data_IF_145089987988
#
_entry.id   IF_145089987988
#
_cell.length_a   1.000
_cell.length_b   1.000
_cell.length_c   1.000
_cell.angle_alpha   90.00
_cell.angle_beta   90.00
_cell.angle_gamma   90.00
#
_symmetry.space_group_name_H-M   'P 1'
#
loop_
_entity.id
_entity.type
_entity.pdbx_description
1 polymer ?
#
# COMPACT_ATOMS: atom_id res chain seq x y z
N UNK A 1 11.76 25.71 2.27
CA UNK A 1 11.29 25.63 1.21
C UNK A 1 10.14 26.85 1.11
N UNK A 2 10.22 27.75 0.08
CA UNK A 2 8.99 27.89 0.03
C UNK A 2 7.26 27.20 -0.37
N UNK A 3 6.35 27.31 0.31
CA UNK A 3 5.04 26.89 0.19
C UNK A 3 5.36 26.88 -1.49
N UNK A 4 5.37 25.73 -2.34
CA UNK A 4 4.32 25.41 -3.38
C UNK A 4 3.10 25.62 -3.51
N UNK A 5 2.48 26.90 -4.24
CA UNK A 5 0.86 26.92 -4.83
C UNK A 5 0.29 25.41 -4.85
N UNK A 6 -1.02 25.44 -3.91
CA UNK A 6 -1.42 24.02 -4.35
C UNK A 6 -1.63 23.75 -5.49
N UNK A 7 -1.21 22.22 -5.71
CA UNK A 7 -1.32 21.70 -7.03
C UNK A 7 -3.15 21.72 -7.44
N UNK A 8 -3.45 22.60 -7.91
CA UNK A 8 -5.02 22.55 -8.23
C UNK A 8 -4.93 21.72 -9.32
N UNK A 9 -6.00 20.42 -8.86
CA UNK A 9 -6.45 19.13 -9.78
C UNK A 9 -7.34 19.69 -10.83
N UNK A 10 -7.07 19.48 -12.08
CA UNK A 10 -8.27 20.13 -13.12
C UNK A 10 -9.63 19.34 -12.35
N UNK A 11 -10.87 20.05 -13.19
CA UNK A 11 -11.77 19.87 -12.19
C UNK A 11 -12.67 18.61 -13.42
N UNK A 12 -12.26 18.53 -14.63
CA UNK A 12 -12.48 17.69 -15.44
C UNK A 12 -11.93 16.19 -14.99
N UNK A 13 -10.82 16.26 -13.88
CA UNK A 13 -10.13 14.79 -13.37
C UNK A 13 -11.64 14.20 -12.17
N UNK A 14 -11.54 13.07 -12.52
CA UNK A 14 -12.70 12.18 -11.65
C UNK A 14 -12.46 12.56 -10.60
N UNK A 15 -11.29 12.39 -9.44
CA UNK A 15 -11.20 12.73 -8.23
C UNK A 15 -11.20 14.08 -7.78
N UNK A 16 -11.33 14.86 -8.72
CA UNK A 16 -11.55 16.10 -8.25
C UNK A 16 -12.81 16.41 -7.26
N UNK A 17 -13.86 15.87 -7.51
CA UNK A 17 -15.28 16.20 -6.54
C UNK A 17 -15.32 14.70 -5.64
N UNK A 18 -16.45 14.66 -5.11
CA UNK A 18 -16.94 13.18 -4.22
C UNK A 18 -17.73 12.93 -5.72
N UNK A 19 -17.42 11.14 -5.87
CA UNK A 19 -18.11 10.39 -6.47
C UNK A 19 -20.37 10.66 -5.99
N UNK A 20 -20.86 11.26 -7.37
CA UNK A 20 -22.26 11.55 -6.97
C UNK A 20 -22.50 9.82 -7.40
N UNK A 21 -21.96 8.70 -7.76
CA UNK A 21 -22.73 7.37 -7.77
C UNK A 21 -23.01 6.84 -6.55
N UNK A 22 -24.00 5.98 -6.39
CA UNK A 22 -24.57 5.56 -5.02
C UNK A 22 -23.56 4.74 -4.37
N UNK A 23 -23.62 5.18 -2.59
CA UNK A 23 -23.02 5.37 -1.93
C UNK A 23 -21.67 5.85 -1.87
N UNK A 24 -21.15 6.95 -3.10
CA UNK A 24 -19.87 7.22 -3.42
C UNK A 24 -19.06 6.70 -4.20
N UNK A 25 -19.18 5.49 -4.60
CA UNK A 25 -18.67 4.55 -5.35
C UNK A 25 -17.90 4.86 -6.35
N UNK A 26 -16.62 5.30 -5.99
CA UNK A 26 -15.96 5.79 -7.54
C UNK A 26 -16.06 4.87 -8.81
N UNK A 27 -16.33 6.17 -9.74
CA UNK A 27 -16.92 5.98 -11.26
C UNK A 27 -15.50 5.52 -12.12
N UNK A 28 -15.35 4.00 -11.56
CA UNK A 28 -14.60 3.52 -13.07
C UNK A 28 -14.35 3.80 -14.45
N UNK A 29 -15.40 3.52 -14.43
CA UNK A 29 -15.50 3.80 -16.06
C UNK A 29 -15.09 5.21 -16.49
N UNK A 30 -14.95 6.71 -15.70
CA UNK A 30 -14.55 7.49 -15.84
C UNK A 30 -12.71 7.35 -15.94
N UNK A 31 -12.21 6.99 -14.76
CA UNK A 31 -10.69 6.60 -14.36
C UNK A 31 -10.24 6.20 -15.16
N UNK A 32 -9.05 6.58 -15.37
CA UNK A 32 -7.67 6.24 -16.47
C UNK A 32 -5.97 6.55 -15.51
N UNK A 33 -5.15 5.96 -16.10
CA UNK A 33 -3.90 5.83 -15.17
C UNK A 33 -3.52 7.36 -15.47
N UNK A 34 -3.86 8.40 -16.23
CA UNK A 34 -3.12 9.75 -16.58
C UNK A 34 -4.01 10.50 -15.57
N UNK A 35 -4.86 10.13 -14.80
CA UNK A 35 -5.44 10.99 -13.78
C UNK A 35 -4.77 10.67 -12.37
N UNK A 36 -4.28 9.88 -11.93
CA UNK A 36 -3.85 9.16 -10.87
C UNK A 36 -2.95 9.75 -10.52
N UNK A 37 -1.59 10.15 -10.97
CA UNK A 37 -0.61 10.92 -10.51
C UNK A 37 -0.63 12.27 -10.09
N UNK A 38 -1.50 13.47 -11.15
CA UNK A 38 -2.39 14.66 -10.57
C UNK A 38 -2.87 14.35 -9.49
N UNK A 39 -3.91 13.51 -9.00
CA UNK A 39 -4.35 13.49 -8.25
C UNK A 39 -3.66 13.19 -7.16
N UNK A 40 -2.67 12.02 -6.78
CA UNK A 40 -1.92 11.86 -6.13
C UNK A 40 -1.26 12.89 -5.59
N UNK A 41 -0.45 13.84 -6.24
CA UNK A 41 -0.11 14.98 -5.94
C UNK A 41 -0.92 16.58 -5.50
N UNK A 42 -1.93 16.73 -6.39
CA UNK A 42 -2.96 17.35 -5.62
C UNK A 42 -3.45 16.97 -4.28
N UNK A 43 -3.58 15.76 -4.34
CA UNK A 43 -4.00 14.94 -2.54
C UNK A 43 -3.23 15.51 -1.64
N UNK A 44 -1.77 14.98 -1.60
CA UNK A 44 -0.91 15.36 -0.91
C UNK A 44 -0.76 16.73 -0.25
N UNK A 45 -0.81 17.54 -1.72
CA UNK A 45 -0.80 19.20 -1.30
C UNK A 45 -2.19 19.51 -0.30
N UNK A 46 -2.98 18.99 -0.81
CA UNK A 46 -4.21 19.47 -0.01
C UNK A 46 -4.07 18.86 1.08
N UNK A 47 -3.70 17.79 1.83
CA UNK A 47 -3.70 17.51 2.78
C UNK A 47 -2.42 17.77 3.81
N UNK A 48 -1.38 18.27 3.63
CA UNK A 48 -0.36 18.91 4.30
C UNK A 48 -0.96 20.10 4.42
N UNK A 49 -1.34 20.90 3.53
CA UNK A 49 -2.27 22.35 3.66
C UNK A 49 -3.29 22.32 4.83
N UNK A 50 -4.21 21.46 5.19
CA UNK A 50 -5.25 21.05 6.02
C UNK A 50 -4.21 21.08 7.31
N UNK A 51 -3.18 19.88 7.41
CA UNK A 51 -2.61 19.79 8.30
C UNK A 51 -1.83 20.53 9.13
N UNK A 52 -1.46 21.99 7.61
CA UNK A 52 -0.32 22.92 7.97
C UNK A 52 -1.37 24.24 8.77
N UNK A 53 -2.81 23.80 8.72
CA UNK A 53 -3.93 24.73 9.39
C UNK A 53 -3.97 24.57 11.10
N UNK A 54 -4.04 23.22 10.81
CA UNK A 54 -4.44 22.72 12.27
C UNK A 54 -2.94 23.14 13.28
N UNK A 55 -1.38 22.69 13.14
CA UNK A 55 -0.60 22.93 13.66
C UNK A 55 -0.01 24.52 13.71
N UNK A 56 -0.83 25.32 12.97
CA UNK A 56 -0.55 26.61 13.03
C UNK A 56 -1.90 27.55 13.73
N UNK A 57 -2.45 26.64 13.59
CA UNK A 57 -3.83 27.32 14.66
C UNK A 57 -3.25 27.91 16.06
N UNK A 58 -3.72 29.61 16.69
CA UNK A 58 -3.12 30.31 17.58
C UNK A 58 -4.07 30.14 18.92
N UNK A 59 -4.98 28.73 18.22
CA UNK A 59 -6.17 28.43 19.49
C UNK A 59 -6.23 27.60 20.76
N UNK A 60 -6.05 27.55 21.47
CA UNK A 60 -6.11 26.18 22.17
C UNK A 60 -6.52 25.21 21.41
N UNK A 61 -5.84 23.98 21.79
CA UNK A 61 -6.48 22.64 20.54
C UNK A 61 -7.33 22.10 22.04
N UNK A 62 -8.53 21.66 20.88
CA UNK A 62 -9.81 21.02 21.11
C UNK A 62 -9.79 19.89 20.47
N UNK A 63 -11.04 18.74 20.37
CA UNK A 63 -11.76 17.98 19.67
C UNK A 63 -11.96 18.48 17.92
N UNK A 64 -12.28 19.38 17.81
CA UNK A 64 -13.02 20.17 16.92
C UNK A 64 -11.92 20.55 15.81
N UNK A 65 -11.03 21.36 16.57
CA UNK A 65 -9.46 22.16 15.57
C UNK A 65 -8.31 21.34 15.51
N UNK A 66 -8.24 20.34 16.37
CA UNK A 66 -7.70 19.25 16.75
C UNK A 66 -7.65 17.64 15.96
N UNK A 67 -8.82 17.37 16.73
CA UNK A 67 -8.63 16.01 16.38
C UNK A 67 -9.70 15.59 14.82
N UNK A 68 -11.24 16.48 14.81
CA UNK A 68 -11.90 15.97 14.17
C UNK A 68 -11.25 17.00 12.76
N UNK A 69 -10.52 17.78 12.51
CA UNK A 69 -9.59 18.77 11.77
C UNK A 69 -8.98 17.87 10.98
N UNK A 70 -8.49 16.66 11.47
CA UNK A 70 -6.91 16.04 11.36
C UNK A 70 -7.72 14.66 10.63
N UNK A 71 -9.36 14.18 11.05
CA UNK A 71 -9.83 13.28 10.23
C UNK A 71 -10.59 13.71 9.13
N UNK A 72 -10.94 15.09 8.83
CA UNK A 72 -11.02 15.29 7.57
C UNK A 72 -10.01 15.71 6.45
N UNK A 73 -8.73 15.87 7.25
CA UNK A 73 -8.03 15.63 6.22
C UNK A 73 -7.68 15.05 4.97
N UNK A 74 -7.16 15.44 3.59
CA UNK A 74 -6.16 14.03 3.07
C UNK A 74 -7.82 13.61 2.74
N UNK A 75 -8.87 13.89 2.27
CA UNK A 75 -10.07 13.49 1.66
C UNK A 75 -9.51 13.14 -0.01
N UNK A 76 -9.09 14.07 -0.48
CA UNK A 76 -8.80 14.16 -1.51
C UNK A 76 -7.51 13.01 -2.43
N UNK A 77 -6.58 12.82 -1.03
CA UNK A 77 -5.58 11.51 -1.25
C UNK A 77 -6.41 10.32 -1.09
N UNK A 78 -6.98 10.01 0.04
CA UNK A 78 -8.19 8.82 0.25
C UNK A 78 -8.64 8.49 -0.99
N UNK A 79 -9.65 9.42 -1.93
CA UNK A 79 -9.93 9.06 -2.86
C UNK A 79 -9.10 8.53 -3.88
N UNK A 80 -7.94 8.96 -4.59
CA UNK A 80 -7.09 8.55 -5.30
C UNK A 80 -6.74 7.11 -4.99
N UNK A 81 -6.25 7.17 -3.77
CA UNK A 81 -5.56 6.08 -2.61
C UNK A 81 -6.77 4.64 -3.06
N UNK A 82 -7.80 5.07 -2.45
CA UNK A 82 -8.83 3.65 -2.35
C UNK A 82 -8.69 2.84 -3.82
N UNK A 83 -8.72 3.95 -4.68
CA UNK A 83 -9.04 3.47 -6.05
C UNK A 83 -7.65 2.86 -6.68
N UNK A 84 -6.76 3.27 -6.52
CA UNK A 84 -5.22 3.03 -6.97
C UNK A 84 -4.91 1.35 -6.61
N UNK A 85 -4.69 1.20 -5.12
CA UNK A 85 -4.64 0.08 -4.33
C UNK A 85 -5.84 -1.15 -4.22
N UNK A 86 -6.85 -0.50 -4.80
CA UNK A 86 -7.47 -1.48 -5.45
C UNK A 86 -7.28 -2.19 -6.82
N UNK A 87 -7.19 -1.17 -7.82
CA UNK A 87 -6.83 -1.74 -9.16
C UNK A 87 -5.42 -2.48 -8.61
N UNK A 88 -4.58 -1.83 -8.53
CA UNK A 88 -3.08 -2.56 -8.38
C UNK A 88 -3.22 -4.22 -7.11
N UNK A 89 -4.12 -4.35 -6.68
CA UNK A 89 -4.55 -5.45 -5.78
C UNK A 89 -5.46 -6.61 -6.36
N UNK A 90 -5.50 -5.97 -7.41
CA UNK A 90 -7.08 -7.10 -8.11
C UNK A 90 -7.23 -6.68 -9.83
N UNK A 91 -6.77 -6.04 -10.45
CA UNK A 91 -6.36 -5.72 -12.05
C UNK A 91 -5.47 -4.50 -12.37
N UNK A 92 -4.27 -5.14 -11.68
CA UNK A 92 -2.80 -4.21 -12.21
C UNK A 92 -2.88 -4.44 -14.16
N UNK A 93 -1.97 -3.30 -14.20
CA UNK A 93 -1.35 -3.23 -15.95
C UNK A 93 0.33 -2.65 -15.50
N UNK A 94 1.03 -2.62 -16.76
CA UNK A 94 2.41 -2.45 -16.46
C UNK A 94 2.28 -1.07 -16.26
N UNK A 95 1.62 -0.06 -16.55
CA UNK A 95 1.27 1.20 -16.86
C UNK A 95 1.04 1.87 -14.95
N UNK A 96 0.07 0.93 -14.41
CA UNK A 96 -0.05 1.09 -12.67
C UNK A 96 0.64 0.53 -11.59
N UNK A 97 1.63 -0.45 -12.53
CA UNK A 97 3.04 -1.04 -11.67
C UNK A 97 3.94 -0.19 -12.23
N UNK A 98 3.95 1.26 -12.83
CA UNK A 98 5.23 1.92 -12.95
C UNK A 98 5.05 2.70 -12.52
N UNK A 99 3.44 3.41 -12.18
CA UNK A 99 2.83 4.08 -11.34
C UNK A 99 3.26 3.82 -9.43
N UNK A 100 2.75 2.98 -9.47
CA UNK A 100 3.00 2.77 -7.87
C UNK A 100 4.45 2.38 -7.30
N UNK A 101 5.82 2.50 -8.20
CA UNK A 101 7.03 2.70 -7.98
C UNK A 101 7.30 3.85 -7.70
N UNK A 102 6.60 4.99 -8.53
CA UNK A 102 6.86 6.22 -8.50
C UNK A 102 6.04 7.13 -7.31
N UNK A 103 4.83 6.05 -6.92
CA UNK A 103 4.15 6.72 -5.84
C UNK A 103 4.10 6.46 -4.62
N UNK A 104 5.08 5.13 -4.12
CA UNK A 104 5.22 4.63 -2.69
C UNK A 104 6.04 5.77 -2.18
N UNK A 105 7.44 6.25 -2.88
CA UNK A 105 8.29 6.87 -1.81
C UNK A 105 7.63 8.51 -1.40
N UNK A 106 6.72 9.08 -2.54
CA UNK A 106 6.18 9.91 -2.41
C UNK A 106 5.35 9.66 -1.28
N UNK A 107 4.38 8.56 -0.83
CA UNK A 107 3.66 8.58 0.02
C UNK A 107 4.21 8.42 1.21
N UNK A 108 5.38 7.76 1.12
CA UNK A 108 6.30 7.72 2.70
C UNK A 108 6.64 8.86 3.15
N UNK A 109 7.41 9.83 2.08
CA UNK A 109 7.33 10.83 2.61
C UNK A 109 6.65 12.11 2.80
N UNK A 110 5.43 11.50 2.57
CA UNK A 110 4.31 12.29 2.94
C UNK A 110 3.94 12.12 4.02
N UNK A 111 3.42 10.84 4.58
CA UNK A 111 3.27 10.17 5.84
C UNK A 111 4.75 10.87 7.07
N UNK A 112 5.59 10.58 6.44
CA UNK A 112 6.67 11.03 7.30
C UNK A 112 6.69 12.54 7.99
N UNK A 113 6.14 13.20 7.23
CA UNK A 113 6.27 14.31 7.17
C UNK A 113 5.09 14.75 7.91
N UNK A 114 3.72 14.41 7.70
CA UNK A 114 2.93 14.70 9.04
C UNK A 114 3.06 13.76 10.57
N UNK A 115 3.59 12.42 10.59
CA UNK A 115 4.21 11.71 11.73
C UNK A 115 5.04 12.00 12.72
N UNK A 116 5.81 12.67 12.00
CA UNK A 116 7.26 12.87 12.36
C UNK A 116 7.47 14.82 12.39
N UNK A 117 5.92 15.41 12.24
CA UNK A 117 5.72 16.97 12.75
C UNK A 117 5.79 17.18 14.07
N UNK A 118 7.00 17.75 14.87
CA UNK A 118 6.78 17.98 15.92
C UNK A 118 5.61 18.96 16.81
N UNK A 119 5.41 19.29 16.27
CA UNK A 119 4.37 20.62 16.19
C UNK A 119 2.85 20.31 16.58
N UNK A 120 2.73 19.41 15.69
CA UNK A 120 1.32 18.31 15.49
C UNK A 120 1.42 17.28 16.97
N UNK A 121 2.56 16.62 16.83
CA UNK A 121 2.88 15.98 18.32
C UNK A 121 2.17 16.91 19.54
N UNK A 122 3.12 18.65 19.64
CA UNK A 122 2.93 19.12 20.60
C UNK A 122 1.95 19.33 20.62
N UNK A 123 0.60 19.83 19.74
CA UNK A 123 -0.70 19.82 19.73
C UNK A 123 -1.34 19.17 20.32
N UNK A 124 -0.88 17.73 20.38
CA UNK A 124 -1.57 16.52 20.34
C UNK A 124 -1.58 16.31 21.80
N UNK A 125 -0.11 16.72 22.59
CA UNK A 125 0.45 16.40 23.80
C UNK A 125 -0.36 17.35 24.85
N UNK A 126 -0.84 18.52 24.07
CA UNK A 126 -1.78 19.84 25.22
C UNK A 126 -2.64 19.78 25.26
N UNK A 127 -3.55 19.07 23.47
CA UNK A 127 -5.03 18.14 23.86
C UNK A 127 -4.67 17.51 24.95
N UNK A 128 -4.04 16.50 25.46
CA UNK A 128 -4.35 15.71 26.31
C UNK A 128 -4.45 15.88 27.71
N UNK A 129 -3.00 16.86 27.74
CA UNK A 129 -2.96 17.48 28.93
C UNK A 129 -4.07 18.24 29.50
N UNK A 130 -4.81 19.18 28.55
CA UNK A 130 -6.26 19.46 28.97
C UNK A 130 -7.20 18.66 29.35
N UNK A 131 -7.06 17.40 28.81
CA UNK A 131 -8.31 16.51 29.59
C UNK A 131 -7.54 16.18 30.60
N UNK A 132 -6.70 16.17 30.84
CA UNK A 132 -6.32 14.98 32.66
C UNK A 132 -6.02 15.98 33.31
N UNK A 133 -6.14 17.76 33.29
CA UNK A 133 -6.31 18.63 33.91
C UNK A 133 -7.65 19.15 34.15
N UNK A 134 -8.77 18.47 33.61
CA UNK A 134 -10.11 18.61 33.82
C UNK A 134 -10.82 19.87 32.90
N UNK A 135 -9.59 20.76 32.28
CA UNK A 135 -10.31 22.02 31.35
C UNK A 135 -11.30 20.80 30.18
N UNK A 136 -10.77 20.04 29.84
CA UNK A 136 -11.80 19.50 28.91
C UNK A 136 -12.16 18.10 28.71
N UNK A 137 -13.65 17.75 28.53
CA UNK A 137 -14.07 16.33 28.21
C UNK A 137 -14.26 15.60 27.03
N UNK A 138 -13.37 14.77 26.79
CA UNK A 138 -13.96 14.27 25.13
C UNK A 138 -14.61 13.09 25.28
N UNK A 139 -15.55 13.17 24.31
CA UNK A 139 -16.40 11.40 23.87
C UNK A 139 -15.30 10.27 24.38
N UNK A 140 -15.79 9.05 24.60
CA UNK A 140 -14.89 8.05 24.50
C UNK A 140 -13.88 7.55 23.29
N UNK A 141 -14.33 7.95 22.05
CA UNK A 141 -13.84 7.32 20.84
C UNK A 141 -12.79 8.62 20.32
N UNK A 142 -13.24 9.95 20.69
CA UNK A 142 -12.07 11.21 20.78
C UNK A 142 -11.19 11.23 21.31
N UNK A 143 -11.43 10.42 22.80
CA UNK A 143 -10.38 10.06 23.79
C UNK A 143 -9.36 8.88 23.31
N UNK A 144 -10.09 7.90 22.61
CA UNK A 144 -9.10 6.74 21.80
C UNK A 144 -8.76 7.26 20.39
N UNK A 145 -8.99 8.31 20.13
CA UNK A 145 -8.44 8.57 18.74
C UNK A 145 -6.80 9.49 19.28
N UNK A 146 -7.33 9.95 20.12
CA UNK A 146 -6.29 11.08 20.87
C UNK A 146 -4.92 10.11 21.24
N UNK A 147 -5.51 8.99 21.76
CA UNK A 147 -4.86 8.52 22.25
C UNK A 147 -3.77 7.26 21.27
N UNK A 148 -4.15 6.88 20.04
CA UNK A 148 -4.30 6.42 18.69
C UNK A 148 -3.07 7.18 18.45
N UNK A 149 -3.51 8.81 17.73
CA UNK A 149 -2.58 9.58 16.86
C UNK A 149 -0.98 9.67 18.07
N UNK A 150 -1.85 9.87 19.25
CA UNK A 150 0.21 9.83 19.86
C UNK A 150 0.86 8.67 20.02
N UNK A 151 0.31 7.60 20.25
CA UNK A 151 0.87 6.43 20.20
C UNK A 151 1.76 6.23 18.72
N UNK A 152 1.03 6.83 17.83
CA UNK A 152 1.68 6.32 16.16
C UNK A 152 2.51 6.96 15.97
N UNK A 153 2.59 8.60 16.52
CA UNK A 153 3.56 9.38 16.44
C UNK A 153 4.88 9.06 17.16
N UNK A 154 4.83 8.52 17.95
CA UNK A 154 5.68 8.20 19.05
C UNK A 154 6.54 6.86 18.53
N UNK A 155 5.72 6.20 17.97
CA UNK A 155 6.11 4.94 17.10
C UNK A 155 6.85 5.10 15.99
N UNK A 156 6.39 6.40 15.10
CA UNK A 156 6.78 6.90 13.97
C UNK A 156 9.10 7.36 14.17
N UNK A 157 8.30 7.82 15.57
CA UNK A 157 9.94 8.49 15.84
C UNK A 157 9.86 9.65 16.38
N UNK A 158 8.57 10.39 16.16
CA UNK A 158 8.35 11.81 16.48
C UNK A 158 9.18 12.77 17.72
N UNK A 159 9.83 12.00 18.95
CA UNK A 159 10.35 12.38 19.72
C UNK A 159 12.09 12.21 20.03
N UNK A 160 12.31 11.20 18.52
CA UNK A 160 13.84 11.45 18.17
C UNK A 160 14.67 12.57 17.75
N UNK A 161 15.72 12.52 17.87
CA UNK A 161 16.60 13.53 17.52
C UNK A 161 16.57 13.92 15.98
N UNK A 162 16.57 15.46 15.64
CA UNK A 162 16.71 15.65 13.91
C UNK A 162 17.57 14.51 13.01
N UNK A 163 18.61 13.92 13.59
CA UNK A 163 19.14 12.86 12.81
C UNK A 163 18.51 11.93 12.77
N UNK A 164 18.36 11.20 14.25
CA UNK A 164 17.62 9.99 13.77
C UNK A 164 16.42 10.16 13.24
N UNK A 165 15.49 11.22 12.75
CA UNK A 165 14.55 11.47 12.33
C UNK A 165 14.81 11.63 10.70
N UNK A 166 15.57 11.81 10.49
CA UNK A 166 16.22 11.87 9.25
C UNK A 166 16.68 10.49 8.47
N UNK A 167 17.13 10.05 9.61
CA UNK A 167 17.64 8.72 8.99
C UNK A 167 16.55 7.31 8.87
N UNK A 168 15.40 7.89 9.71
CA UNK A 168 14.02 6.90 9.57
C UNK A 168 13.25 7.38 8.21
N UNK A 169 13.14 8.41 7.83
CA UNK A 169 12.26 9.19 6.75
C UNK A 169 13.53 8.48 5.34
N UNK A 170 14.90 8.23 5.13
CA UNK A 170 15.14 7.45 4.43
C UNK A 170 14.92 6.13 4.48
N UNK A 171 15.08 5.31 5.42
CA UNK A 171 14.65 4.36 5.44
C UNK A 171 13.16 3.63 5.43
N UNK A 172 12.03 4.55 5.71
CA UNK A 172 10.47 4.31 5.30
C UNK A 172 10.43 4.77 3.71
N UNK A 173 11.32 5.29 3.08
CA UNK A 173 11.54 5.49 1.83
C UNK A 173 11.89 4.49 0.68
N UNK A 174 13.19 3.89 1.68
CA UNK A 174 13.56 3.04 0.85
C UNK A 174 12.68 1.55 1.05
N UNK A 175 12.04 1.07 1.87
CA UNK A 175 11.14 0.14 2.75
C UNK A 175 9.94 0.05 1.59
N UNK A 176 9.39 1.62 1.36
CA UNK A 176 7.68 1.67 0.35
C UNK A 176 8.45 0.76 -0.97
N UNK A 177 9.62 1.56 -1.47
CA UNK A 177 10.20 0.76 -2.56
C UNK A 177 10.42 -0.13 -3.01
N UNK A 178 11.08 -0.88 -2.02
CA UNK A 178 11.25 -2.50 -1.90
C UNK A 178 10.29 -3.14 -1.49
N UNK A 179 9.30 -2.86 -0.75
CA UNK A 179 7.76 -3.35 -0.56
C UNK A 179 6.79 -3.46 -2.35
N UNK A 180 7.10 -2.49 -2.76
CA UNK A 180 6.53 -1.87 -4.09
C UNK A 180 7.01 -3.24 -5.03
N UNK A 181 8.14 -2.94 -5.31
CA UNK A 181 8.91 -4.30 -5.92
C UNK A 181 8.93 -5.60 -5.82
N UNK A 182 9.18 -5.85 -4.16
CA UNK A 182 8.26 -7.25 -3.88
C UNK A 182 7.22 -7.80 -4.41
N UNK A 183 5.78 -6.87 -4.59
CA UNK A 183 4.81 -6.98 -4.84
C UNK A 183 4.91 -7.52 -6.34
N UNK A 184 5.85 -6.88 -7.24
CA UNK A 184 5.41 -6.87 -8.51
C UNK A 184 6.85 -8.31 -8.89
N UNK A 185 7.72 -8.22 -7.81
CA UNK A 185 8.11 -9.72 -8.46
C UNK A 185 8.03 -10.87 -7.98
N UNK A 186 6.97 -10.89 -6.82
CA UNK A 186 5.74 -11.96 -6.63
C UNK A 186 4.84 -12.06 -7.76
N UNK A 187 4.13 -11.22 -7.70
CA UNK A 187 2.96 -11.83 -9.56
C UNK A 187 3.77 -12.03 -10.40
N UNK A 188 5.28 -11.38 -10.91
CA UNK A 188 5.71 -11.87 -12.42
C UNK A 188 6.52 -13.06 -12.10
N UNK A 189 7.36 -13.33 -11.02
CA UNK A 189 7.67 -15.24 -10.41
C UNK A 189 6.43 -15.63 -10.59
N UNK A 190 4.95 -15.37 -9.88
CA UNK A 190 3.71 -16.90 -9.59
C UNK A 190 3.60 -16.89 -11.31
N UNK A 191 3.46 -16.02 -11.62
CA UNK A 191 2.93 -16.02 -13.77
C UNK A 191 4.15 -17.02 -14.66
N UNK A 192 5.60 -16.62 -13.86
CA UNK A 192 6.95 -17.28 -14.97
C UNK A 192 6.56 -18.65 -14.40
N UNK A 193 5.99 -18.67 -13.29
CA UNK A 193 6.12 -20.42 -12.48
C UNK A 193 5.06 -21.71 -12.37
N UNK A 194 4.00 -21.05 -13.47
CA UNK A 194 2.90 -21.70 -13.90
C UNK A 194 3.10 -22.98 -14.77
N UNK A 195 2.63 -24.11 -14.31
CA UNK A 195 3.31 -25.15 -14.91
C UNK A 195 2.56 -25.30 -16.55
N UNK A 196 3.18 -25.18 -17.60
CA UNK A 196 2.41 -25.72 -19.09
C UNK A 196 2.90 -26.98 -19.13
N UNK A 197 1.76 -27.77 -19.71
CA UNK A 197 1.77 -28.94 -20.18
C UNK A 197 0.88 -28.77 -21.73
N UNK A 198 1.61 -29.88 -22.48
CA UNK A 198 1.01 -30.11 -24.34
C UNK A 198 0.42 -31.59 -24.06
N UNK A 199 0.08 -32.25 -23.36
CA UNK A 199 -0.42 -33.50 -23.18
C UNK A 199 -1.41 -33.74 -22.70
N UNK A 200 -2.81 -34.06 -22.68
CA UNK A 200 -3.65 -34.05 -22.08
C UNK A 200 -3.90 -35.18 -20.93
N UNK A 201 -3.27 -36.29 -21.60
CA UNK A 201 -2.41 -37.54 -20.60
C UNK A 201 -2.03 -36.94 -19.40
N UNK A 202 -1.20 -35.90 -19.36
CA UNK A 202 -0.59 -35.50 -18.12
C UNK A 202 -1.36 -34.44 -17.31
N UNK A 203 -3.00 -34.39 -17.43
CA UNK A 203 -3.72 -33.69 -16.68
C UNK A 203 -4.91 -35.18 -15.78
N UNK A 204 -4.42 -36.11 -16.02
CA UNK A 204 -5.31 -37.20 -15.29
C UNK A 204 -5.51 -37.00 -13.99
N UNK A 205 -6.74 -37.05 -13.76
CA UNK A 205 -7.45 -36.87 -12.28
C UNK A 205 -7.97 -35.64 -12.31
N UNK A 206 -7.92 -34.47 -12.87
CA UNK A 206 -8.76 -33.52 -12.55
C UNK A 206 -9.75 -33.47 -13.50
N UNK A 207 -10.99 -32.73 -12.95
CA UNK A 207 -11.80 -32.65 -13.77
C UNK A 207 -11.77 -31.95 -14.93
N UNK A 208 -13.21 -32.08 -15.57
CA UNK A 208 -13.20 -31.42 -16.80
C UNK A 208 -12.96 -29.96 -16.90
N UNK A 209 -13.78 -29.54 -15.47
CA UNK A 209 -14.09 -27.78 -15.69
C UNK A 209 -12.94 -27.56 -15.39
N UNK A 210 -11.73 -28.10 -14.85
CA UNK A 210 -10.27 -27.86 -14.10
C UNK A 210 -9.19 -27.84 -15.45
N UNK A 211 -9.61 -28.86 -16.46
CA UNK A 211 -8.47 -29.05 -17.70
C UNK A 211 -9.55 -27.94 -18.98
N UNK A 212 -10.72 -27.47 -18.07
CA UNK A 212 -11.06 -26.54 -19.67
C UNK A 212 -10.65 -25.18 -18.98
N UNK A 213 -10.27 -25.09 -17.86
CA UNK A 213 -9.70 -23.49 -17.14
C UNK A 213 -8.18 -23.55 -17.56
N UNK A 214 -7.61 -24.66 -17.41
CA UNK A 214 -6.25 -25.11 -17.30
C UNK A 214 -5.69 -24.74 -19.48
N UNK A 215 -6.63 -24.75 -20.06
CA UNK A 215 -6.81 -24.97 -21.60
C UNK A 215 -6.93 -23.30 -21.93
N UNK A 216 -8.03 -22.55 -21.35
CA UNK A 216 -7.81 -20.98 -21.48
C UNK A 216 -6.95 -20.31 -21.25
N UNK A 217 -6.41 -20.55 -19.77
CA UNK A 217 -5.40 -19.80 -18.96
C UNK A 217 -4.19 -19.66 -20.00
N UNK A 218 -3.64 -21.30 -20.92
CA UNK A 218 -2.78 -21.30 -21.75
C UNK A 218 -3.06 -20.05 -22.66
N UNK A 219 -4.54 -20.60 -23.31
CA UNK A 219 -4.61 -19.71 -24.41
C UNK A 219 -4.42 -18.09 -24.33
N UNK A 220 -5.11 -17.52 -23.33
CA UNK A 220 -4.72 -16.34 -22.61
C UNK A 220 -3.69 -15.46 -22.83
N UNK A 221 -2.41 -16.52 -22.35
CA UNK A 221 -1.30 -16.11 -22.86
C UNK A 221 -0.50 -16.94 -23.85
N UNK A 222 -1.21 -16.86 -24.67
CA UNK A 222 -0.80 -17.09 -26.78
C UNK A 222 -0.19 -18.48 -26.18
N UNK A 223 -0.46 -19.54 -25.55
CA UNK A 223 0.54 -20.64 -25.51
C UNK A 223 -0.69 -21.78 -25.92
N UNK A 224 -0.42 -22.89 -26.76
CA UNK A 224 -0.79 -23.83 -26.87
C UNK A 224 -0.81 -24.99 -25.65
N UNK A 225 -2.06 -26.10 -25.61
CA UNK A 225 -2.06 -27.23 -24.40
C UNK A 225 -2.83 -26.38 -23.16
N UNK A 226 -1.66 -26.80 -22.61
CA UNK A 226 -2.51 -26.03 -20.87
C UNK A 226 -1.89 -25.82 -19.94
N UNK A 227 -2.54 -24.65 -19.09
CA UNK A 227 -0.99 -24.03 -18.25
C UNK A 227 -1.90 -23.83 -16.54
N UNK A 228 -1.28 -24.93 -15.78
CA UNK A 228 -1.78 -25.34 -14.78
C UNK A 228 -1.09 -23.52 -13.37
N UNK A 229 -2.29 -22.51 -13.28
CA UNK A 229 -1.84 -21.75 -12.90
C UNK A 229 -1.65 -22.15 -11.01
N UNK A 230 -0.63 -21.00 -10.51
CA UNK A 230 -0.37 -21.31 -9.06
C UNK A 230 -1.23 -20.22 -8.05
N UNK A 231 -1.62 -20.78 -7.19
CA UNK A 231 -2.35 -19.90 -6.20
C UNK A 231 -1.42 -19.49 -4.89
N UNK A 232 -1.83 -18.48 -4.44
CA UNK A 232 -0.75 -17.96 -3.54
C UNK A 232 -0.18 -18.96 -2.29
N UNK A 233 -1.01 -19.78 -1.55
CA UNK A 233 -0.44 -20.84 -0.79
C UNK A 233 0.74 -22.35 -0.96
N UNK A 234 1.71 -22.35 -0.51
CA UNK A 234 2.59 -23.76 -1.04
C UNK A 234 2.05 -24.98 -1.52
N UNK A 235 0.74 -24.90 -0.68
CA UNK A 235 -0.21 -26.23 -1.22
C UNK A 235 -1.05 -25.86 -2.35
N UNK A 236 -0.98 -26.75 -3.59
CA UNK A 236 -1.77 -25.97 -4.62
C UNK A 236 -3.03 -27.37 -4.73
N UNK A 237 -4.02 -26.61 -4.58
CA UNK A 237 -5.47 -27.40 -4.74
C UNK A 237 -5.57 -29.06 -5.82
N UNK A 238 -4.85 -28.12 -6.67
CA UNK A 238 -4.67 -29.59 -7.90
C UNK A 238 -4.40 -31.04 -7.79
N UNK A 239 -3.29 -30.79 -6.86
CA UNK A 239 -2.23 -31.94 -6.29
C UNK A 239 -3.09 -32.74 -5.20
N UNK A 240 -4.21 -32.66 -5.05
CA UNK A 240 -4.84 -33.80 -4.58
C UNK A 240 -5.71 -34.45 -5.44
N UNK A 241 -6.11 -34.19 -6.90
CA UNK A 241 -6.66 -34.57 -8.09
C UNK A 241 -5.68 -35.20 -9.14
N UNK A 242 -4.58 -34.89 -9.37
CA UNK A 242 -3.43 -35.19 -10.33
C UNK A 242 -3.24 -36.72 -9.63
N UNK A 243 -2.81 -37.22 -10.85
CA UNK A 243 -2.77 -39.22 -10.17
C UNK A 243 -1.15 -39.15 -10.90
N UNK A 244 -0.66 -38.23 -11.82
CA UNK A 244 0.56 -38.35 -12.21
C UNK A 244 1.86 -37.75 -11.08
N UNK A 245 2.36 -38.41 -10.59
CA UNK A 245 3.03 -38.24 -9.94
C UNK A 245 4.65 -37.26 -10.34
N UNK A 246 4.82 -37.32 -11.27
CA UNK A 246 5.60 -36.73 -12.24
C UNK A 246 5.25 -35.01 -12.08
N UNK A 247 3.73 -34.94 -12.93
CA UNK A 247 3.46 -33.29 -12.74
C UNK A 247 3.13 -33.07 -11.56
N UNK A 248 2.23 -33.64 -10.27
CA UNK A 248 2.52 -33.28 -8.87
C UNK A 248 4.08 -32.31 -8.79
N UNK A 249 5.07 -33.26 -8.78
CA UNK A 249 6.29 -32.89 -8.73
C UNK A 249 6.59 -31.30 -9.24
N UNK A 250 6.20 -31.19 -10.51
CA UNK A 250 6.53 -29.88 -11.19
C UNK A 250 6.42 -29.13 -10.30
N UNK A 251 4.29 -29.37 -10.16
CA UNK A 251 3.15 -28.20 -9.48
C UNK A 251 3.66 -27.81 -8.20
N UNK A 252 4.90 -28.63 -7.26
CA UNK A 252 4.86 -28.22 -6.08
C UNK A 252 6.12 -27.61 -5.53
N UNK A 253 7.26 -28.08 -6.80
CA UNK A 253 8.39 -27.66 -7.29
C UNK A 253 8.15 -26.19 -7.81
N UNK A 254 7.17 -25.73 -8.56
CA UNK A 254 7.22 -24.66 -8.98
C UNK A 254 6.62 -23.38 -7.95
N UNK A 255 5.36 -24.25 -7.10
CA UNK A 255 5.06 -23.63 -6.07
C UNK A 255 5.99 -23.01 -4.94
N UNK A 256 6.65 -24.16 -4.80
CA UNK A 256 8.04 -23.39 -3.78
C UNK A 256 9.03 -23.02 -4.19
N UNK A 257 9.55 -22.49 -5.28
CA UNK A 257 10.11 -22.39 -5.80
C UNK A 257 10.21 -21.18 -6.70
N UNK A 258 8.58 -20.50 -6.26
CA UNK A 258 8.54 -19.16 -6.95
C UNK A 258 9.15 -17.66 -6.48
N UNK A 259 9.60 -17.36 -7.27
CA UNK A 259 10.32 -15.57 -7.09
C UNK A 259 11.97 -16.26 -6.49
N UNK A 260 12.21 -17.40 -6.75
CA UNK A 260 13.62 -17.74 -6.78
C UNK A 260 14.92 -17.67 -7.31
N UNK A 261 14.67 -17.80 -8.13
CA UNK A 261 15.96 -17.47 -9.64
C UNK A 261 15.23 -16.40 -10.88
N UNK A 262 16.64 -16.00 -11.61
CA UNK A 262 16.53 -15.36 -12.60
C UNK A 262 15.86 -14.03 -12.53
N UNK A 263 15.36 -12.96 -12.81
CA UNK A 263 14.69 -11.25 -13.02
C UNK A 263 13.94 -11.26 -11.97
N UNK A 264 13.32 -12.43 -11.61
CA UNK A 264 11.85 -12.75 -11.06
C UNK A 264 12.55 -12.80 -9.20
N UNK A 265 13.83 -13.06 -9.27
CA UNK A 265 14.25 -13.70 -7.44
C UNK A 265 14.06 -12.24 -6.48
N UNK A 266 13.04 -12.56 -6.03
CA UNK A 266 12.95 -11.77 -4.82
C UNK A 266 13.46 -11.99 -3.19
N UNK A 267 14.56 -12.69 -3.24
CA UNK A 267 15.05 -13.21 -2.27
C UNK A 267 16.27 -11.85 -1.14
N UNK A 268 16.55 -11.45 -2.41
CA UNK A 268 17.77 -10.60 -2.14
C UNK A 268 16.88 -8.95 -1.23
N UNK A 269 15.33 -8.62 -2.30
CA UNK A 269 14.65 -7.72 -1.74
C UNK A 269 14.01 -7.93 -0.25
N UNK A 270 13.79 -8.98 -0.37
CA UNK A 270 13.44 -9.69 0.80
C UNK A 270 14.22 -9.53 1.98
N UNK A 271 15.42 -9.95 1.66
CA UNK A 271 16.77 -10.16 2.97
C UNK A 271 16.92 -8.14 3.10
N UNK A 272 16.93 -7.32 2.06
CA UNK A 272 16.96 -5.70 2.24
C UNK A 272 16.30 -5.24 3.30
N UNK A 273 14.85 -5.67 2.91
CA UNK A 273 13.08 -4.91 3.73
C UNK A 273 13.75 -5.49 5.46
N UNK A 274 14.38 -6.66 5.22
CA UNK A 274 14.67 -7.23 6.39
C UNK A 274 15.58 -6.18 7.74
N UNK A 275 17.00 -6.22 6.81
CA UNK A 275 17.57 -5.43 7.34
C UNK A 275 17.00 -4.24 7.65
N UNK A 276 16.57 -3.22 6.81
CA UNK A 276 16.30 -1.70 6.88
C UNK A 276 15.09 -1.70 8.16
N UNK A 277 14.36 -2.53 8.50
CA UNK A 277 13.28 -2.68 9.48
C UNK A 277 13.96 -3.07 10.56
N UNK A 278 14.96 -3.94 11.09
CA UNK A 278 15.62 -4.10 11.66
C UNK A 278 16.44 -2.93 12.36
N UNK A 279 17.11 -2.28 11.19
CA UNK A 279 18.05 -0.83 11.57
C UNK A 279 16.77 0.29 11.76
N UNK A 280 15.52 0.22 11.29
CA UNK A 280 15.07 1.19 11.84
C UNK A 280 14.33 1.13 13.09
N UNK A 281 14.05 -0.09 13.72
CA UNK A 281 13.88 -0.63 15.07
C UNK A 281 14.54 -0.05 15.97
N UNK A 282 16.28 -0.42 15.74
CA UNK A 282 16.97 -0.60 16.81
C UNK A 282 17.24 1.50 16.68
N UNK A 283 17.00 2.24 15.56
CA UNK A 283 17.07 3.89 15.54
C UNK A 283 15.90 4.31 16.69
N UNK A 284 14.94 3.43 16.32
CA UNK A 284 13.52 3.97 17.65
C UNK A 284 13.57 3.29 19.09
N UNK A 285 14.82 2.30 19.44
CA UNK A 285 15.18 1.75 20.63
C UNK A 285 14.26 0.75 20.98
N UNK A 286 13.72 -0.06 19.98
CA UNK A 286 13.11 -1.87 20.05
C UNK A 286 14.55 -2.61 19.86
N UNK A 287 14.98 -2.97 20.56
CA UNK A 287 15.82 -4.01 21.12
C UNK A 287 15.83 -5.69 19.81
#
# INVERSE_FOLDING_TARGET
MTPTAPVQLDEDNPFAAPSTLPYGLPDFAAIRVEHLMPAFLAGMAAERAEVEAVVTDPAPPTEDNTLLALERAGALLNRVSVVFFTLTGAHTSPELDDLDEQVAPLLAEHHDAITLDRRLHDRLEALHRSVQDGEQDLAPDAAWLLRTLRQDMRRAGVAADPGTQAAVRDLNTRIAALESRFSRLLLAGTNAAAVHLTDVGELDGLDPDAVDSAARAAADRGREGYLLELSLPSDQPLLAHLRRRDVRRRVHEASTGRGTTGEVDARPVVVEIARLRAERARLLGDE
#
